data_IF_389510093246
#
_entry.id   IF_389510093246
#
_cell.length_a   1.000
_cell.length_b   1.000
_cell.length_c   1.000
_cell.angle_alpha   90.00
_cell.angle_beta   90.00
_cell.angle_gamma   90.00
#
_symmetry.space_group_name_H-M   'P 1'
#
loop_
_entity.id
_entity.type
_entity.pdbx_description
1 polymer ?
#
# COMPACT_ATOMS: atom_id res chain seq x y z
N UNK A 1 3.75 8.19 -8.19
CA UNK A 1 2.73 8.69 -7.11
C UNK A 1 3.02 8.99 -5.86
N UNK A 2 2.75 7.90 -5.17
CA UNK A 2 2.83 7.53 -4.07
C UNK A 2 4.17 8.09 -3.14
N UNK A 3 5.14 7.36 -3.43
CA UNK A 3 6.56 7.80 -2.96
C UNK A 3 7.05 9.48 -3.08
N UNK A 4 6.58 9.95 -4.05
CA UNK A 4 6.55 11.30 -4.11
C UNK A 4 6.41 12.02 -2.85
N UNK A 5 4.92 11.35 -2.75
CA UNK A 5 4.08 11.95 -1.20
C UNK A 5 4.58 11.94 -0.23
N UNK A 6 4.77 10.34 0.49
CA UNK A 6 5.94 9.93 1.33
C UNK A 6 6.56 10.83 1.70
N UNK A 7 7.53 10.71 0.58
CA UNK A 7 8.34 11.36 1.08
C UNK A 7 8.79 12.85 1.43
N UNK A 8 7.61 13.44 0.73
CA UNK A 8 7.52 14.97 1.44
C UNK A 8 6.55 15.60 2.55
N UNK A 9 6.15 13.70 3.17
CA UNK A 9 5.80 14.13 4.49
C UNK A 9 6.64 13.85 5.30
N UNK A 10 7.32 12.52 4.85
CA UNK A 10 8.40 12.05 6.31
C UNK A 10 9.84 12.10 5.86
N UNK A 11 10.10 13.33 5.25
CA UNK A 11 11.35 13.53 4.48
C UNK A 11 12.51 12.34 3.79
N UNK A 12 11.99 11.16 3.42
CA UNK A 12 12.25 9.64 3.47
C UNK A 12 11.19 9.02 2.30
N UNK A 13 12.25 8.75 1.47
CA UNK A 13 11.25 7.36 0.35
C UNK A 13 11.23 5.77 1.43
N UNK A 14 11.84 5.69 2.74
CA UNK A 14 11.88 4.35 3.72
C UNK A 14 10.70 4.38 3.91
N UNK A 15 11.02 2.81 4.00
CA UNK A 15 9.42 2.47 5.30
C UNK A 15 9.70 2.59 6.67
N UNK A 16 8.93 3.40 7.14
CA UNK A 16 8.68 3.50 8.46
C UNK A 16 7.77 2.66 9.13
N UNK A 17 8.49 2.14 10.60
CA UNK A 17 8.16 1.27 11.47
C UNK A 17 6.58 1.21 11.58
N UNK A 18 5.93 -0.07 11.10
CA UNK A 18 4.34 -0.15 11.44
C UNK A 18 3.80 0.78 12.17
N UNK A 19 4.40 0.41 13.34
CA UNK A 19 3.30 1.06 14.39
C UNK A 19 3.21 2.53 14.90
N UNK A 20 4.46 3.29 14.02
CA UNK A 20 5.02 4.01 13.90
C UNK A 20 3.29 4.99 12.29
N UNK A 21 3.32 4.07 11.81
CA UNK A 21 2.33 4.38 10.48
C UNK A 21 1.13 4.30 11.01
N UNK A 22 0.68 3.30 12.05
CA UNK A 22 -0.50 3.31 12.06
C UNK A 22 -0.61 4.13 13.32
N UNK A 23 0.11 4.94 13.90
CA UNK A 23 -0.55 6.31 14.92
C UNK A 23 -0.28 7.17 14.27
N UNK A 24 0.22 7.28 13.10
CA UNK A 24 0.38 8.80 12.15
C UNK A 24 -0.96 8.42 11.06
N UNK A 25 -1.22 7.30 11.18
CA UNK A 25 -2.80 7.03 10.37
C UNK A 25 -4.05 7.69 11.15
N UNK A 26 -4.16 7.09 12.67
CA UNK A 26 -5.19 7.62 13.48
C UNK A 26 -4.99 9.00 13.83
N UNK A 27 -4.17 9.34 13.94
CA UNK A 27 -3.46 10.78 14.20
C UNK A 27 -4.18 11.55 12.78
N UNK A 28 -3.81 11.75 11.87
CA UNK A 28 -4.36 11.56 10.38
C UNK A 28 -5.87 12.05 10.42
N UNK A 29 -6.09 10.95 11.07
CA UNK A 29 -7.99 10.53 10.95
C UNK A 29 -8.61 11.47 11.84
N UNK A 30 -8.30 11.74 13.46
CA UNK A 30 -8.93 12.24 14.20
C UNK A 30 -8.92 14.07 14.13
N UNK A 31 -7.19 14.39 13.44
CA UNK A 31 -6.85 15.89 13.24
C UNK A 31 -6.13 16.33 12.52
N UNK A 32 -6.21 15.57 11.41
CA UNK A 32 -5.06 15.98 9.96
C UNK A 32 -5.50 17.10 9.44
N UNK A 33 -4.59 17.53 8.35
CA UNK A 33 -4.93 18.37 7.25
C UNK A 33 -5.55 17.68 5.94
N UNK A 34 -5.13 16.69 5.84
CA UNK A 34 -5.09 15.79 4.34
C UNK A 34 -6.37 15.32 4.31
N UNK A 35 -6.94 16.08 2.78
CA UNK A 35 -8.25 16.03 2.64
C UNK A 35 -8.94 14.48 2.07
N UNK A 36 -7.96 14.24 1.52
CA UNK A 36 -8.03 12.91 0.74
C UNK A 36 -6.75 12.02 0.13
N UNK A 37 -7.10 10.61 -0.06
CA UNK A 37 -5.70 9.70 -1.10
C UNK A 37 -6.80 9.22 -1.62
N UNK A 38 -5.57 8.71 -2.62
CA UNK A 38 -5.85 8.20 -4.21
C UNK A 38 -5.86 6.73 -4.03
N UNK A 39 -6.84 5.89 -4.26
CA UNK A 39 -6.72 4.19 -4.48
C UNK A 39 -7.57 3.63 -5.38
N UNK A 40 -7.28 2.58 -5.38
CA UNK A 40 -7.65 1.77 -7.08
C UNK A 40 -8.06 0.62 -6.24
N UNK A 41 -9.41 0.97 -5.97
CA UNK A 41 -10.37 -0.09 -5.97
C UNK A 41 -10.87 -0.85 -6.79
N UNK A 42 -11.67 -2.33 -6.69
CA UNK A 42 -12.45 -3.13 -7.81
C UNK A 42 -11.95 -2.92 -8.77
N UNK A 43 -10.71 -3.10 -9.17
CA UNK A 43 -9.65 -3.27 -10.30
C UNK A 43 -9.92 -4.65 -10.76
N UNK A 44 -10.39 -5.26 -11.79
CA UNK A 44 -10.18 -6.30 -12.68
C UNK A 44 -9.19 -6.88 -12.87
N UNK A 45 -8.76 -8.12 -12.45
CA UNK A 45 -7.95 -9.07 -12.97
C UNK A 45 -6.64 -9.63 -11.95
N UNK A 46 -5.65 -10.33 -12.21
CA UNK A 46 -5.08 -10.62 -10.91
C UNK A 46 -3.96 -10.75 -11.30
N UNK A 47 -3.23 -10.72 -10.27
CA UNK A 47 -1.27 -10.01 -10.04
C UNK A 47 -0.61 -11.65 -9.89
N UNK A 48 -0.83 -12.60 -9.77
CA UNK A 48 -0.78 -13.81 -9.95
C UNK A 48 -0.33 -14.15 -11.20
N UNK A 49 0.83 -14.86 -11.37
CA UNK A 49 1.38 -15.32 -12.17
C UNK A 49 0.97 -16.67 -13.05
N UNK A 50 0.23 -16.51 -14.23
CA UNK A 50 0.11 -17.73 -15.09
C UNK A 50 1.10 -18.64 -15.87
N UNK A 51 2.20 -18.24 -15.49
CA UNK A 51 3.36 -18.84 -15.64
C UNK A 51 2.70 -20.49 -15.35
N UNK A 52 3.13 -21.48 -16.10
CA UNK A 52 3.30 -23.22 -15.23
C UNK A 52 4.25 -23.19 -14.35
N UNK A 53 5.25 -22.84 -14.46
CA UNK A 53 6.14 -22.61 -13.55
C UNK A 53 6.47 -21.88 -12.25
N UNK A 54 5.83 -21.13 -11.94
CA UNK A 54 5.35 -20.37 -10.69
C UNK A 54 4.80 -20.91 -9.66
N UNK A 55 5.69 -21.23 -8.96
CA UNK A 55 4.99 -22.07 -7.78
C UNK A 55 3.86 -21.43 -6.91
N UNK A 56 3.67 -19.99 -6.70
CA UNK A 56 2.95 -19.70 -5.90
C UNK A 56 1.50 -19.47 -6.87
N UNK A 57 1.74 -19.16 -8.31
CA UNK A 57 0.48 -18.86 -9.15
C UNK A 57 -0.02 -20.49 -9.43
N UNK A 58 0.53 -21.46 -9.18
CA UNK A 58 -0.09 -22.97 -9.45
C UNK A 58 -0.50 -23.22 -8.22
N UNK A 59 -0.12 -22.78 -6.78
CA UNK A 59 -0.67 -23.17 -5.42
C UNK A 59 -2.43 -22.97 -5.34
N UNK A 60 -2.68 -23.62 -4.07
CA UNK A 60 -4.22 -23.47 -3.53
C UNK A 60 -4.59 -22.53 -3.03
N UNK A 61 -3.47 -21.63 -2.89
CA UNK A 61 -3.23 -20.05 -2.12
C UNK A 61 -3.29 -18.81 -3.37
N UNK A 62 -3.63 -19.19 -4.52
CA UNK A 62 -3.76 -18.53 -5.59
C UNK A 62 -5.12 -18.21 -5.60
N UNK A 63 -5.93 -16.81 -4.94
CA UNK A 63 -7.09 -16.55 -5.07
C UNK A 63 -7.85 -16.07 -6.33
#
# INVERSE_FOLDING_TARGET
>A
MANKVYARRYCSAGCLPPSYMEKEFWHEIASGKTESVEYACDVDGSAFSSSPDDELGKCKWNM
#
